data_IF_546366883294
#
_entry.id   IF_546366883294
#
_cell.length_a   1.000
_cell.length_b   1.000
_cell.length_c   1.000
_cell.angle_alpha   90.00
_cell.angle_beta   90.00
_cell.angle_gamma   90.00
#
_symmetry.space_group_name_H-M   'P 1'
#
loop_
_entity.id
_entity.type
_entity.pdbx_description
1 polymer ?
#
# COMPACT_ATOMS: atom_id res chain seq x y z
N UNK A 1 0.59 -1.75 -20.02
CA UNK A 1 2.06 -0.67 -18.70
C UNK A 1 1.30 -0.19 -18.10
N UNK A 2 1.93 -0.47 -16.71
CA UNK A 2 1.09 0.54 -15.79
C UNK A 2 1.38 2.01 -15.64
N UNK A 3 0.39 2.70 -15.40
CA UNK A 3 0.58 4.58 -15.71
C UNK A 3 1.74 4.93 -14.69
N UNK A 4 1.76 3.75 -13.15
CA UNK A 4 3.24 4.15 -12.12
C UNK A 4 4.13 3.84 -12.57
N UNK A 5 5.22 4.83 -12.71
CA UNK A 5 6.95 3.97 -13.15
C UNK A 5 7.55 3.27 -11.39
N UNK A 6 6.82 2.39 -11.17
CA UNK A 6 7.38 1.72 -9.71
C UNK A 6 9.12 1.55 -10.15
N UNK A 7 9.68 1.66 -9.23
CA UNK A 7 10.98 1.91 -8.76
C UNK A 7 11.61 0.51 -8.49
N UNK A 8 10.06 -0.46 -6.96
CA UNK A 8 10.51 -1.30 -5.75
C UNK A 8 9.54 -1.86 -5.37
N UNK A 9 8.78 -2.95 -4.91
CA UNK A 9 7.80 -3.28 -3.82
C UNK A 9 8.36 -4.56 -3.22
N UNK A 10 7.89 -3.75 -2.16
CA UNK A 10 8.01 -4.68 -0.65
C UNK A 10 6.67 -4.73 -0.09
N UNK A 11 6.66 -6.50 0.38
CA UNK A 11 5.60 -7.17 0.86
C UNK A 11 6.41 -7.41 2.38
N UNK A 12 5.61 -6.80 3.32
CA UNK A 12 5.40 -7.36 4.87
C UNK A 12 4.55 -8.35 5.37
N UNK A 13 5.13 -9.12 5.61
CA UNK A 13 4.08 -10.40 6.91
C UNK A 13 4.51 -10.46 8.13
N UNK A 14 3.25 -9.72 9.36
CA UNK A 14 3.40 -9.73 10.59
C UNK A 14 2.40 -10.85 11.06
N UNK A 15 3.13 -12.31 11.75
CA UNK A 15 2.32 -13.35 12.65
C UNK A 15 2.32 -12.58 14.16
N UNK A 16 1.15 -12.18 14.78
CA UNK A 16 1.22 -11.86 16.53
C UNK A 16 0.85 -13.59 16.74
N UNK A 17 2.20 -14.20 17.93
CA UNK A 17 1.92 -15.53 18.10
C UNK A 17 1.14 -15.33 19.74
N UNK A 18 1.60 -14.63 20.13
CA UNK A 18 1.22 -14.15 21.63
C UNK A 18 1.08 -12.47 22.15
N UNK A 19 -0.05 -12.16 22.86
CA UNK A 19 -0.40 -10.80 22.87
C UNK A 19 -1.18 -10.83 24.48
N UNK A 20 -0.63 -9.61 25.07
CA UNK A 20 -1.05 -9.72 26.66
C UNK A 20 -0.52 -10.86 27.60
N UNK A 21 0.45 -11.68 26.95
CA UNK A 21 0.95 -12.69 27.62
C UNK A 21 0.16 -13.73 27.35
N UNK A 22 -1.07 -14.11 26.44
CA UNK A 22 -1.77 -14.73 25.99
C UNK A 22 -1.35 -15.45 24.55
N UNK A 23 -1.30 -16.91 24.47
CA UNK A 23 -0.86 -17.59 23.58
C UNK A 23 -2.00 -17.34 22.09
N UNK A 24 -1.84 -16.52 20.82
CA UNK A 24 -3.10 -16.51 19.76
C UNK A 24 -3.13 -17.50 18.76
N UNK A 25 -4.19 -18.01 18.78
CA UNK A 25 -4.17 -19.86 17.94
C UNK A 25 -5.63 -19.76 17.08
N UNK A 26 -5.34 -19.57 15.92
CA UNK A 26 -4.63 -18.98 15.14
C UNK A 26 -3.77 -17.94 15.52
N UNK A 27 -2.25 -16.99 14.64
CA UNK A 27 -1.77 -16.18 14.71
C UNK A 27 -2.62 -15.34 14.21
N UNK A 28 -2.83 -14.25 14.63
CA UNK A 28 -3.36 -12.76 13.76
C UNK A 28 -2.19 -12.38 13.08
N UNK A 29 -2.38 -12.13 11.59
CA UNK A 29 -1.64 -11.98 10.58
C UNK A 29 -2.34 -10.76 10.24
N UNK A 30 -0.87 -9.72 9.78
CA UNK A 30 -1.15 -8.71 9.21
C UNK A 30 0.18 -8.70 7.44
N UNK A 31 -0.35 -8.15 6.32
CA UNK A 31 0.32 -7.47 5.06
C UNK A 31 -0.03 -6.34 5.13
N UNK A 32 1.45 -5.89 4.75
CA UNK A 32 1.82 -4.76 3.49
C UNK A 32 2.33 -4.84 2.52
N UNK A 33 1.85 -4.03 1.27
CA UNK A 33 2.45 -4.25 0.31
C UNK A 33 2.75 -2.89 -0.05
N UNK A 34 4.14 -2.34 -0.34
CA UNK A 34 4.23 -0.95 -0.67
C UNK A 34 4.72 -1.07 -1.95
N UNK A 35 4.61 -0.19 -2.78
CA UNK A 35 5.17 0.36 -3.84
C UNK A 35 5.92 1.51 -3.84
N UNK A 36 7.36 2.03 -4.34
CA UNK A 36 7.70 3.74 -4.46
C UNK A 36 8.04 3.40 -5.79
N UNK A 37 7.24 4.83 -6.45
CA UNK A 37 7.16 5.23 -7.73
C UNK A 37 7.88 6.43 -7.29
N UNK A 38 8.13 7.05 -8.72
CA UNK A 38 8.09 8.27 -9.56
C UNK A 38 7.25 9.24 -9.25
N UNK A 39 7.48 10.65 -8.45
CA UNK A 39 6.04 11.72 -8.63
C UNK A 39 6.22 12.52 -9.69
N UNK A 40 5.04 12.22 -10.83
CA UNK A 40 5.07 12.86 -11.76
C UNK A 40 5.01 14.57 -11.70
N UNK A 41 5.02 15.21 -10.53
CA UNK A 41 4.37 16.25 -10.17
C UNK A 41 5.30 16.74 -8.99
N UNK A 42 6.46 16.26 -8.80
CA UNK A 42 7.52 16.53 -7.89
C UNK A 42 8.23 18.16 -8.61
N UNK A 43 8.39 18.70 -7.76
CA UNK A 43 9.26 19.93 -7.91
C UNK A 43 8.26 21.20 -8.40
N UNK A 44 6.47 20.97 -8.54
CA UNK A 44 6.32 21.98 -9.55
C UNK A 44 4.46 22.15 -8.51
N UNK A 45 3.75 23.18 -8.71
CA UNK A 45 2.52 23.38 -8.41
C UNK A 45 1.62 22.82 -9.39
N UNK A 46 0.86 21.81 -8.89
CA UNK A 46 -0.38 21.11 -9.98
C UNK A 46 -1.34 21.44 -9.59
N UNK A 47 -2.62 21.74 -10.40
CA UNK A 47 -3.24 21.92 -9.74
C UNK A 47 -4.39 21.05 -10.45
N UNK A 48 -4.66 19.74 -11.11
CA UNK A 48 -4.91 18.57 -11.46
C UNK A 48 -4.11 17.66 -11.27
N UNK A 49 -4.92 16.80 -10.23
CA UNK A 49 -4.31 15.72 -9.60
C UNK A 49 -4.46 14.25 -9.93
N UNK A 50 -5.40 14.50 -11.63
CA UNK A 50 -5.84 12.81 -11.90
C UNK A 50 -4.71 12.30 -12.20
N UNK A 51 -3.72 12.41 -12.57
CA UNK A 51 -2.19 11.70 -13.08
C UNK A 51 -2.22 10.74 -11.55
N UNK A 52 -2.37 11.19 -10.70
CA UNK A 52 -1.81 10.75 -9.09
C UNK A 52 -2.82 10.05 -8.99
N UNK A 53 -4.02 10.32 -8.98
CA UNK A 53 -5.58 9.36 -8.52
C UNK A 53 -5.39 8.60 -9.72
N UNK A 54 -5.16 8.58 -10.78
CA UNK A 54 -5.18 7.18 -11.30
C UNK A 54 -4.26 6.13 -11.31
N UNK A 55 -3.31 6.75 -11.05
CA UNK A 55 -1.69 5.85 -9.70
C UNK A 55 -2.18 5.28 -9.18
N UNK A 56 -3.18 5.98 -8.35
CA UNK A 56 -3.61 5.72 -7.13
C UNK A 56 -4.83 4.12 -7.31
N UNK A 57 -5.39 4.61 -7.98
CA UNK A 57 -6.06 3.43 -8.10
C UNK A 57 -5.71 1.86 -8.63
N UNK A 58 -5.28 2.33 -9.39
CA UNK A 58 -3.83 1.08 -10.30
C UNK A 58 -3.44 0.36 -9.16
N UNK A 59 -2.29 1.22 -8.30
CA UNK A 59 -1.41 0.69 -7.20
C UNK A 59 -2.50 0.10 -6.03
N UNK A 60 -3.88 0.67 -6.15
CA UNK A 60 -4.87 -0.10 -4.90
C UNK A 60 -4.75 -1.18 -5.17
N UNK A 61 -5.41 -1.55 -6.34
CA UNK A 61 -5.39 -2.84 -6.96
C UNK A 61 -4.57 -4.12 -6.75
N UNK A 62 -3.10 -3.76 -7.16
CA UNK A 62 -1.87 -4.07 -6.81
C UNK A 62 -1.74 -4.45 -6.04
N UNK A 63 -1.45 -3.60 -5.18
CA UNK A 63 -1.19 -3.89 -3.51
C UNK A 63 -2.31 -4.69 -3.03
N UNK A 64 -3.21 -4.43 -3.39
CA UNK A 64 -4.39 -5.37 -2.40
C UNK A 64 -4.13 -6.85 -2.66
N UNK A 65 -3.69 -7.05 -3.86
CA UNK A 65 -3.85 -8.76 -4.60
C UNK A 65 -2.43 -9.04 -4.23
N UNK A 66 -1.49 -8.48 -3.80
CA UNK A 66 -0.30 -8.51 -3.44
C UNK A 66 -0.44 -8.82 -1.47
N UNK A 67 -1.17 -8.47 -0.78
CA UNK A 67 -1.51 -8.49 0.44
C UNK A 67 -2.35 -9.77 0.66
N UNK A 68 -3.28 -10.20 0.03
CA UNK A 68 -4.11 -11.71 0.39
C UNK A 68 -3.20 -12.59 -0.38
N UNK A 69 -2.18 -12.41 -1.49
CA UNK A 69 -1.41 -13.52 -1.68
C UNK A 69 -0.51 -13.86 -0.70
N UNK A 70 0.09 -12.96 0.03
CA UNK A 70 1.22 -13.00 1.66
C UNK A 70 0.29 -13.98 2.36
N UNK A 71 -1.07 -13.52 2.76
CA UNK A 71 -1.37 -14.15 3.75
C UNK A 71 -1.96 -14.81 2.98
N UNK A 72 -2.16 -15.87 2.05
CA UNK A 72 -2.75 -16.99 1.69
C UNK A 72 -4.03 -17.21 1.23
N UNK A 73 -4.85 -16.24 1.89
CA UNK A 73 -6.48 -15.91 1.69
C UNK A 73 -7.17 -15.57 0.41
N UNK A 74 -8.30 -15.14 0.89
CA UNK A 74 -9.34 -15.16 -0.35
C UNK A 74 -9.40 -13.36 -0.24
N UNK A 75 -10.05 -12.64 -0.88
CA UNK A 75 -10.34 -11.53 -0.60
C UNK A 75 -11.21 -11.28 0.65
N UNK A 76 -12.17 -12.07 0.19
CA UNK A 76 -13.76 -12.19 1.18
C UNK A 76 -12.99 -12.14 2.94
N UNK A 77 -12.20 -13.20 3.15
CA UNK A 77 -11.42 -13.27 4.49
C UNK A 77 -10.80 -12.28 4.65
N UNK A 78 -10.52 -11.32 4.39
CA UNK A 78 -9.99 -10.00 5.31
C UNK A 78 -10.65 -9.61 5.89
N UNK A 79 -10.47 -9.24 7.00
CA UNK A 79 -11.17 -8.93 8.04
C UNK A 79 -10.97 -7.41 8.56
N UNK A 80 -9.97 -6.77 8.03
CA UNK A 80 -9.16 -5.30 8.16
C UNK A 80 -8.55 -4.92 6.68
N UNK A 81 -8.84 -3.68 6.59
CA UNK A 81 -7.93 -3.06 5.67
C UNK A 81 -7.43 -1.59 6.28
N UNK A 82 -6.53 -0.89 5.34
CA UNK A 82 -6.30 0.18 5.56
C UNK A 82 -5.15 0.62 3.84
N UNK A 83 -4.89 2.40 4.37
CA UNK A 83 -4.07 2.94 2.69
C UNK A 83 -3.32 3.55 3.46
N UNK A 84 -2.18 3.94 3.14
CA UNK A 84 -1.59 4.80 3.62
C UNK A 84 -0.25 5.75 2.33
N UNK A 85 -0.09 6.98 2.36
CA UNK A 85 1.23 7.14 1.12
C UNK A 85 1.76 8.29 2.05
N UNK A 86 2.84 7.87 1.51
CA UNK A 86 4.60 9.16 2.23
C UNK A 86 4.90 9.36 0.58
N UNK A 87 4.93 10.93 0.64
CA UNK A 87 5.29 11.91 -0.35
C UNK A 87 6.78 12.23 0.04
N UNK A 88 7.54 12.19 -1.19
CA UNK A 88 9.00 12.84 -0.93
C UNK A 88 9.08 14.71 -0.62
N UNK A 89 10.52 14.41 -0.20
CA UNK A 89 10.51 16.23 0.20
C UNK A 89 9.93 17.05 -0.96
N UNK A 90 10.07 16.75 -2.28
CA UNK A 90 9.81 17.88 -3.49
C UNK A 90 8.70 17.71 -3.88
N UNK A 91 7.66 17.10 -2.87
CA UNK A 91 6.12 16.67 -3.36
C UNK A 91 5.38 17.95 -2.38
N UNK A 92 4.27 17.86 -2.43
CA UNK A 92 3.20 18.56 -1.49
C UNK A 92 2.22 17.54 -0.92
N UNK A 93 1.92 17.56 0.18
CA UNK A 93 0.87 16.90 0.98
C UNK A 93 -0.23 16.18 0.22
N UNK A 94 -1.08 16.98 -0.65
CA UNK A 94 -1.93 16.99 -1.80
C UNK A 94 -2.03 15.64 -2.43
N UNK A 95 -0.74 14.78 -2.99
CA UNK A 95 0.27 14.03 -3.51
C UNK A 95 -0.15 12.90 -3.51
N UNK A 96 -0.62 13.09 -1.84
CA UNK A 96 -0.74 11.49 -1.23
C UNK A 96 -2.35 11.32 -0.56
N UNK A 97 -2.98 12.43 -0.91
CA UNK A 97 -4.71 12.25 -0.18
C UNK A 97 -5.32 11.37 -0.74
#
# INVERSE_FOLDING_TARGET
MTKANIRKIVTVVEDVLTEMGQPVSPPTRRAAAIAVIENPLAGRYQADLEDLMQIGEELGGLLGEKCVAALGITPAEAQSYGKAALVGENGELEHAA
#
